data_IF_418120585949
#
_entry.id   IF_418120585949
#
_cell.length_a   1.000
_cell.length_b   1.000
_cell.length_c   1.000
_cell.angle_alpha   90.00
_cell.angle_beta   90.00
_cell.angle_gamma   90.00
#
_symmetry.space_group_name_H-M   'P 1'
#
loop_
_entity.id
_entity.type
_entity.pdbx_description
1 polymer ?
#
# COMPACT_ATOMS: atom_id res chain seq x y z
N UNK A 1 -32.06 -19.57 1.38
CA UNK A 1 -30.94 -19.19 0.44
C UNK A 1 -29.40 -19.63 0.82
N UNK A 2 -28.68 -20.53 0.60
CA UNK A 2 -27.55 -20.70 0.97
C UNK A 2 -26.76 -19.27 0.47
N UNK A 3 -25.86 -19.06 1.64
CA UNK A 3 -25.17 -17.72 1.36
C UNK A 3 -23.60 -18.11 1.69
N UNK A 4 -22.71 -18.19 1.11
CA UNK A 4 -21.10 -18.35 0.92
C UNK A 4 -20.36 -17.20 1.75
N UNK A 5 -19.64 -17.58 2.68
CA UNK A 5 -19.10 -16.44 3.44
C UNK A 5 -17.82 -17.56 3.50
N UNK A 6 -16.83 -15.47 2.99
CA UNK A 6 -14.98 -15.76 3.16
C UNK A 6 -14.75 -15.96 4.09
N UNK A 7 -14.13 -16.29 4.84
CA UNK A 7 -13.66 -16.38 6.17
C UNK A 7 -11.96 -15.68 5.92
N UNK A 8 -12.11 -14.26 6.56
CA UNK A 8 -10.48 -13.77 6.31
C UNK A 8 -9.70 -13.48 7.63
N UNK A 9 -8.90 -14.87 8.11
CA UNK A 9 -7.48 -14.64 8.83
C UNK A 9 -6.74 -13.94 8.83
N UNK A 10 -6.67 -12.79 9.59
CA UNK A 10 -4.97 -12.62 10.02
C UNK A 10 -4.47 -12.86 11.46
N UNK A 11 -2.97 -12.92 11.15
CA UNK A 11 -2.24 -13.46 12.20
C UNK A 11 -2.31 -12.59 13.53
N UNK A 12 -3.16 -11.34 13.81
CA UNK A 12 -3.20 -10.99 15.04
C UNK A 12 -4.27 -10.35 15.43
N UNK A 13 -5.19 -10.69 14.35
CA UNK A 13 -6.99 -9.85 14.27
C UNK A 13 -7.99 -11.26 14.57
N UNK A 14 -8.96 -10.90 14.88
CA UNK A 14 -10.07 -11.82 14.57
C UNK A 14 -10.57 -12.23 13.57
N UNK A 15 -11.06 -13.13 13.36
CA UNK A 15 -11.41 -13.69 11.66
C UNK A 15 -12.86 -12.92 11.15
N UNK A 16 -12.84 -12.17 10.26
CA UNK A 16 -13.78 -11.50 9.96
C UNK A 16 -14.56 -12.38 8.67
N UNK A 17 -16.05 -12.62 9.03
CA UNK A 17 -16.42 -13.20 7.98
C UNK A 17 -17.46 -12.19 6.95
N UNK A 18 -16.76 -12.42 5.28
CA UNK A 18 -17.85 -11.60 4.43
C UNK A 18 -18.78 -12.54 3.59
N UNK A 19 -20.19 -11.94 3.32
CA UNK A 19 -20.68 -12.45 2.12
C UNK A 19 -20.17 -12.52 0.66
N UNK A 20 -19.84 -13.78 0.43
CA UNK A 20 -19.55 -13.95 -1.14
C UNK A 20 -20.87 -14.22 -1.76
N UNK A 21 -21.14 -12.82 -3.01
CA UNK A 21 -22.51 -13.34 -4.11
C UNK A 21 -21.61 -13.75 -5.26
N UNK A 22 -22.58 -14.84 -6.11
CA UNK A 22 -21.91 -15.15 -7.19
C UNK A 22 -21.93 -14.13 -7.82
N UNK A 23 -20.87 -13.57 -8.74
CA UNK A 23 -20.10 -12.85 -9.61
C UNK A 23 -20.43 -13.50 -11.14
N UNK A 24 -21.44 -13.19 -11.89
CA UNK A 24 -21.43 -13.72 -13.18
C UNK A 24 -20.12 -12.57 -13.87
N UNK A 25 -19.26 -12.72 -14.47
CA UNK A 25 -17.89 -12.29 -15.19
C UNK A 25 -18.22 -11.98 -16.74
N UNK A 26 -18.93 -10.73 -17.15
CA UNK A 26 -18.97 -10.25 -18.31
C UNK A 26 -18.49 -9.76 -19.64
N UNK A 27 -18.27 -10.70 -20.61
CA UNK A 27 -17.03 -10.15 -21.56
C UNK A 27 -17.66 -9.63 -23.01
N UNK A 28 -16.92 -8.79 -23.26
CA UNK A 28 -15.34 -8.29 -23.20
C UNK A 28 -15.52 -7.76 -21.68
N UNK A 29 -14.42 -8.25 -20.81
CA UNK A 29 -13.84 -6.96 -19.46
C UNK A 29 -13.36 -5.59 -20.63
N UNK A 30 -14.09 -4.48 -19.75
CA UNK A 30 -13.97 -3.31 -19.71
C UNK A 30 -13.21 -2.72 -18.88
N UNK A 31 -12.76 -3.21 -17.87
CA UNK A 31 -11.84 -2.07 -16.58
C UNK A 31 -11.27 -3.37 -15.93
N UNK A 32 -10.26 -2.59 -15.33
CA UNK A 32 -9.40 -4.24 -14.40
C UNK A 32 -8.83 -2.61 -13.47
N UNK A 33 -9.56 -3.17 -12.09
CA UNK A 33 -9.15 -2.48 -11.03
C UNK A 33 -7.90 -3.48 -10.00
N UNK A 34 -6.70 -2.07 -10.49
CA UNK A 34 -5.24 -3.08 -9.80
C UNK A 34 -4.79 -2.19 -8.07
N UNK A 35 -4.65 -3.20 -7.16
CA UNK A 35 -3.77 -2.71 -6.40
C UNK A 35 -2.66 -2.34 -6.06
N UNK A 36 -1.91 -1.78 -5.38
CA UNK A 36 -0.84 -1.30 -5.55
C UNK A 36 0.39 -1.72 -4.60
N UNK A 37 0.04 -2.06 -3.31
CA UNK A 37 1.22 -2.91 -2.69
C UNK A 37 1.58 -3.75 -2.63
N UNK A 38 2.25 -4.82 -3.04
CA UNK A 38 2.70 -6.15 -3.26
C UNK A 38 1.88 -6.38 -5.08
N UNK A 39 1.26 -5.47 -5.52
CA UNK A 39 0.46 -6.17 -6.65
C UNK A 39 1.43 -5.29 -7.76
N UNK A 40 1.43 -3.91 -7.85
CA UNK A 40 1.76 -3.29 -8.72
C UNK A 40 3.13 -2.69 -8.75
N UNK A 41 3.43 -2.76 -7.05
CA UNK A 41 5.17 -1.96 -6.80
C UNK A 41 5.47 -3.14 -5.16
N UNK A 42 6.55 -3.46 -5.48
CA UNK A 42 6.96 -4.51 -4.41
C UNK A 42 7.46 -3.22 -3.47
N UNK A 43 6.53 -2.68 -2.27
CA UNK A 43 6.81 -1.85 -1.41
C UNK A 43 7.50 -2.76 -0.17
N UNK A 44 7.02 -3.54 0.05
CA UNK A 44 7.05 -4.42 1.29
C UNK A 44 8.35 -4.23 2.69
N UNK A 45 9.49 -4.33 2.11
CA UNK A 45 11.03 -4.07 1.95
C UNK A 45 10.85 -2.83 2.81
N UNK A 46 10.39 -2.01 1.88
CA UNK A 46 10.91 -0.37 1.93
C UNK A 46 10.07 -0.06 3.49
N UNK A 47 9.03 -0.60 3.87
CA UNK A 47 7.91 -0.57 5.02
C UNK A 47 8.51 -0.97 6.20
N UNK A 48 9.05 -2.69 5.97
CA UNK A 48 9.84 -2.70 7.12
C UNK A 48 10.85 -2.35 7.43
N UNK A 49 11.63 -1.98 6.49
CA UNK A 49 12.82 -0.69 6.99
C UNK A 49 12.25 0.34 7.91
N UNK A 50 11.32 1.28 7.08
CA UNK A 50 10.55 2.24 8.16
C UNK A 50 10.16 1.66 9.68
N UNK A 51 9.93 0.56 9.66
CA UNK A 51 9.50 0.22 11.02
C UNK A 51 10.77 -0.16 11.92
N UNK A 52 11.80 -0.42 11.54
CA UNK A 52 13.07 -0.56 11.52
C UNK A 52 14.08 0.27 12.13
N UNK A 53 13.94 1.14 11.34
CA UNK A 53 14.04 2.72 11.91
C UNK A 53 13.28 3.37 13.10
N UNK A 54 12.20 3.13 12.61
CA UNK A 54 11.78 3.55 14.34
C UNK A 54 11.87 3.20 15.47
N UNK A 55 11.85 1.58 15.32
CA UNK A 55 12.46 0.48 16.89
C UNK A 55 13.58 1.36 17.19
N UNK A 56 14.49 1.12 15.74
CA UNK A 56 16.36 1.62 16.18
C UNK A 56 16.14 3.34 16.91
N UNK A 57 15.50 4.55 16.66
CA UNK A 57 14.69 5.22 17.27
C UNK A 57 14.25 5.12 18.38
N UNK A 58 13.31 4.23 19.04
CA UNK A 58 12.89 3.97 20.26
C UNK A 58 13.77 3.90 21.14
N UNK A 59 14.93 2.53 20.63
CA UNK A 59 15.60 2.04 21.57
C UNK A 59 17.18 3.10 21.62
N UNK A 60 16.99 4.26 20.87
CA UNK A 60 18.47 4.87 20.79
C UNK A 60 19.48 3.78 20.33
N UNK A 61 19.54 3.00 19.46
CA UNK A 61 20.28 2.13 19.35
C UNK A 61 20.34 2.25 17.38
N UNK A 62 20.82 3.51 16.44
CA UNK A 62 20.84 2.94 15.36
C UNK A 62 21.40 2.12 14.44
N UNK A 63 21.88 0.66 14.95
CA UNK A 63 22.61 -0.32 14.61
C UNK A 63 21.27 -1.85 14.25
N UNK A 64 19.89 -1.46 15.80
CA UNK A 64 19.26 -1.87 15.33
C UNK A 64 18.50 -3.02 14.24
N UNK A 65 18.45 -3.77 14.30
CA UNK A 65 17.54 -4.87 12.83
C UNK A 65 16.69 -5.44 13.27
N UNK A 66 15.55 -5.92 12.89
CA UNK A 66 13.93 -6.43 13.00
C UNK A 66 15.22 -8.35 12.65
N UNK A 67 14.39 -8.89 13.52
CA UNK A 67 14.97 -10.61 13.18
C UNK A 67 14.16 -11.11 12.01
N UNK A 68 14.33 -12.01 11.80
CA UNK A 68 13.98 -12.90 10.49
C UNK A 68 12.48 -13.26 10.91
N UNK A 69 12.65 -13.83 12.43
CA UNK A 69 11.05 -14.00 12.75
C UNK A 69 9.94 -13.10 12.90
N UNK A 70 10.49 -11.38 13.08
CA UNK A 70 9.48 -10.39 13.47
C UNK A 70 8.93 -10.36 11.74
N UNK A 71 9.23 -10.72 10.81
CA UNK A 71 8.76 -10.04 9.72
C UNK A 71 7.49 -10.29 9.04
N UNK A 72 6.56 -11.82 9.91
CA UNK A 72 5.00 -12.04 9.81
C UNK A 72 4.21 -10.76 10.99
N UNK A 73 4.60 -10.02 11.99
CA UNK A 73 4.81 -9.56 12.68
C UNK A 73 4.27 -8.08 12.10
N UNK A 74 5.54 -7.83 11.65
CA UNK A 74 5.93 -5.93 10.86
C UNK A 74 5.04 -5.92 9.38
N UNK A 75 4.59 -7.16 8.74
CA UNK A 75 4.38 -7.19 7.42
C UNK A 75 2.60 -7.42 7.03
N UNK A 76 1.48 -7.14 6.21
CA UNK A 76 0.77 -7.32 5.96
C UNK A 76 -0.71 -6.81 6.95
N UNK A 77 -0.36 -6.32 8.05
CA UNK A 77 -1.03 -5.10 8.91
C UNK A 77 -1.09 -3.85 8.93
N UNK A 78 -1.86 -3.39 9.89
CA UNK A 78 -2.10 -1.90 10.64
C UNK A 78 -0.50 -1.46 10.65
N UNK A 79 0.07 -0.23 10.18
CA UNK A 79 1.21 0.64 11.07
C UNK A 79 1.16 0.53 12.68
N UNK A 80 0.01 0.75 13.11
CA UNK A 80 -0.16 0.87 14.52
C UNK A 80 -0.09 -0.27 15.29
N UNK A 81 -0.18 -1.68 14.55
CA UNK A 81 -0.04 -3.40 14.81
C UNK A 81 0.98 -3.63 14.76
N UNK A 82 2.28 -2.85 13.97
CA UNK A 82 3.69 -3.07 13.41
C UNK A 82 4.47 -3.04 14.88
N UNK A 83 3.62 -1.64 15.09
CA UNK A 83 4.39 -0.10 16.36
C UNK A 83 4.00 -1.36 17.70
N UNK A 84 2.95 -1.69 18.11
CA UNK A 84 2.65 -2.06 18.76
C UNK A 84 3.37 -3.48 19.30
N UNK A 85 3.48 -4.46 18.17
CA UNK A 85 4.25 -5.23 18.23
C UNK A 85 5.89 -4.98 18.39
N UNK A 86 6.35 -4.16 18.08
CA UNK A 86 8.06 -4.17 18.46
C UNK A 86 8.22 -3.18 19.78
N UNK A 87 7.09 -2.70 20.14
CA UNK A 87 6.94 -1.77 21.34
C UNK A 87 6.86 -3.38 22.42
N UNK A 88 5.97 -3.97 22.14
CA UNK A 88 5.93 -5.36 22.89
C UNK A 88 7.39 -6.06 23.49
N UNK A 89 8.05 -6.51 22.00
CA UNK A 89 8.69 -6.91 21.76
C UNK A 89 10.65 -6.34 22.71
N UNK A 90 10.64 -4.94 21.96
CA UNK A 90 11.65 -4.49 22.21
C UNK A 90 11.98 -3.14 22.97
N UNK A 91 10.93 -2.76 23.53
CA UNK A 91 10.85 -1.31 24.17
C UNK A 91 9.72 -1.46 25.19
N UNK A 92 9.47 -2.09 26.00
CA UNK A 92 8.31 -2.55 26.72
C UNK A 92 8.26 -1.21 27.76
N UNK A 93 6.86 -0.69 27.42
CA UNK A 93 6.97 0.39 28.56
C UNK A 93 7.18 2.31 27.50
N UNK A 94 7.68 2.25 26.72
CA UNK A 94 7.44 3.16 25.30
C UNK A 94 5.87 2.92 24.59
N UNK A 95 5.49 4.35 24.35
CA UNK A 95 4.01 4.60 23.91
C UNK A 95 4.11 4.35 22.65
N UNK A 96 2.28 3.71 22.12
CA UNK A 96 2.59 3.87 20.51
C UNK A 96 2.24 5.43 19.87
N UNK A 97 2.16 6.30 20.89
CA UNK A 97 1.90 7.92 20.19
C UNK A 97 3.57 7.95 19.67
N UNK A 98 4.46 8.05 20.67
CA UNK A 98 5.97 8.14 20.48
C UNK A 98 6.76 7.30 19.29
N UNK A 99 6.03 6.05 18.98
CA UNK A 99 6.75 5.51 17.87
C UNK A 99 5.88 5.78 16.73
N UNK A 100 4.65 5.83 16.35
CA UNK A 100 3.66 6.62 15.74
C UNK A 100 4.46 8.39 14.81
N UNK A 101 5.19 8.86 16.09
CA UNK A 101 5.82 9.94 16.14
C UNK A 101 7.20 9.82 15.10
N UNK A 102 7.82 8.63 15.65
CA UNK A 102 9.38 8.46 14.46
C UNK A 102 8.91 7.71 13.65
N UNK A 103 7.39 6.99 13.41
CA UNK A 103 7.82 6.12 12.17
C UNK A 103 6.72 7.38 11.13
N UNK A 104 6.32 8.62 11.37
CA UNK A 104 6.01 9.71 10.78
C UNK A 104 7.56 10.57 10.05
N UNK A 105 7.73 10.56 11.15
CA UNK A 105 9.49 11.55 10.91
C UNK A 105 9.87 11.07 9.85
N UNK A 106 10.42 9.33 10.18
CA UNK A 106 11.26 8.59 9.03
C UNK A 106 10.34 8.62 7.79
N UNK A 107 9.13 7.93 8.02
CA UNK A 107 8.29 8.05 6.87
C UNK A 107 8.74 9.56 5.55
N UNK A 108 8.18 10.48 6.22
CA UNK A 108 8.28 12.18 5.31
C UNK A 108 9.67 12.45 4.90
N UNK A 109 10.20 12.02 5.95
CA UNK A 109 11.97 12.17 5.13
C UNK A 109 12.32 11.20 4.33
N UNK A 110 12.07 10.24 4.14
CA UNK A 110 12.35 9.06 3.63
C UNK A 110 11.55 8.97 2.23
N UNK A 111 10.10 9.37 2.35
CA UNK A 111 9.14 10.23 0.78
C UNK A 111 10.09 11.36 0.16
N UNK A 112 10.66 11.85 0.75
CA UNK A 112 11.25 13.34 0.71
C UNK A 112 12.34 13.26 -0.46
N UNK A 113 13.10 12.30 -0.30
CA UNK A 113 13.77 11.98 -0.19
C UNK A 113 13.79 11.21 -1.75
N UNK A 114 13.09 10.14 -1.90
CA UNK A 114 12.66 9.18 -3.00
C UNK A 114 12.22 10.01 -4.21
N UNK A 115 10.94 11.12 -3.74
CA UNK A 115 10.89 12.17 -4.74
C UNK A 115 12.34 13.28 -5.46
N UNK A 116 12.97 13.28 -4.11
CA UNK A 116 14.09 14.10 -4.94
C UNK A 116 15.02 13.83 -5.59
N UNK A 117 14.87 11.55 -5.88
CA UNK A 117 15.88 10.74 -6.44
C UNK A 117 16.71 10.68 -5.68
N UNK A 118 17.01 10.89 -4.23
CA UNK A 118 17.96 10.68 -3.30
C UNK A 118 17.58 9.36 -2.24
N UNK A 119 16.22 8.70 -2.49
CA UNK A 119 16.06 8.24 -1.47
C UNK A 119 16.39 6.38 -1.82
N UNK A 120 16.26 5.66 -0.64
CA UNK A 120 17.06 4.07 -0.91
C UNK A 120 16.97 3.20 -1.71
N UNK A 121 17.64 2.75 -2.35
CA UNK A 121 17.80 2.10 -3.77
C UNK A 121 16.84 0.87 -3.53
N UNK A 122 16.51 0.59 -4.76
CA UNK A 122 15.35 -0.20 -4.84
C UNK A 122 14.15 -0.02 -3.84
N UNK A 123 13.59 1.43 -3.06
CA UNK A 123 12.95 1.23 -2.53
C UNK A 123 11.29 0.87 -3.03
N UNK A 124 11.12 1.06 -4.26
CA UNK A 124 10.28 0.66 -5.05
C UNK A 124 10.16 0.49 -5.92
N UNK A 125 10.30 -1.41 -6.01
CA UNK A 125 10.81 -1.86 -6.81
C UNK A 125 9.39 -2.17 -7.70
N UNK A 126 8.65 -1.95 -9.29
CA UNK A 126 7.83 -3.06 -9.93
C UNK A 126 8.00 -4.23 -9.89
N UNK A 127 6.98 -4.34 -9.89
CA UNK A 127 6.31 -6.11 -9.49
C UNK A 127 6.45 -6.67 -11.27
N UNK A 128 7.29 -7.83 -11.15
CA UNK A 128 7.86 -8.31 -12.90
C UNK A 128 6.60 -8.56 -13.44
N UNK A 129 7.10 -8.13 -14.77
CA UNK A 129 6.17 -8.30 -15.85
C UNK A 129 4.71 -7.34 -15.68
N UNK A 130 4.95 -6.42 -14.75
CA UNK A 130 3.52 -5.36 -14.27
C UNK A 130 3.51 -4.17 -16.10
N UNK A 131 4.72 -4.26 -16.27
CA UNK A 131 4.70 -3.20 -17.45
C UNK A 131 4.17 -3.32 -18.69
N UNK A 132 4.42 -4.96 -19.22
CA UNK A 132 4.08 -5.65 -20.33
C UNK A 132 2.01 -5.70 -20.02
N UNK A 133 2.25 -6.56 -18.67
CA UNK A 133 0.60 -6.42 -18.37
C UNK A 133 -0.45 -5.32 -18.52
N UNK A 134 0.32 -4.24 -18.33
CA UNK A 134 -0.55 -2.75 -18.42
C UNK A 134 -0.60 -2.39 -19.29
N UNK A 135 0.66 -2.51 -20.30
CA UNK A 135 0.29 -2.06 -21.86
C UNK A 135 -0.14 -2.86 -22.73
N UNK A 136 -0.90 -4.58 -22.49
CA UNK A 136 -1.30 -4.88 -23.19
C UNK A 136 -2.97 -4.52 -22.49
N UNK A 137 -3.08 -4.28 -21.71
CA UNK A 137 -5.00 -4.19 -20.91
C UNK A 137 -4.92 -2.91 -21.85
N UNK A 138 -3.97 -2.12 -22.06
CA UNK A 138 -4.34 -0.51 -22.52
C UNK A 138 -4.66 -1.15 -24.35
N UNK A 139 -3.78 -2.01 -24.85
CA UNK A 139 -3.75 -2.09 -26.18
C UNK A 139 -5.01 -2.91 -26.57
N UNK A 140 -5.63 -3.60 -25.68
CA UNK A 140 -6.47 -3.97 -25.63
C UNK A 140 -8.13 -3.15 -25.05
N UNK A 141 -8.09 -1.80 -25.29
CA UNK A 141 -8.73 -0.80 -24.74
C UNK A 141 -9.87 -0.78 -23.60
N UNK A 142 -9.05 -1.78 -22.21
CA UNK A 142 -8.92 -2.10 -21.57
C UNK A 142 -9.05 -0.49 -20.30
N UNK A 143 -10.01 -0.12 -19.36
CA UNK A 143 -9.82 0.92 -18.59
C UNK A 143 -9.17 -0.15 -17.11
N UNK A 144 -8.51 1.00 -17.03
CA UNK A 144 -6.99 0.65 -15.84
C UNK A 144 -7.11 1.76 -14.09
N UNK A 145 -7.94 1.24 -12.96
CA UNK A 145 -7.64 1.84 -12.17
C UNK A 145 -7.08 1.38 -11.34
N UNK A 146 -6.33 2.30 -10.12
CA UNK A 146 -5.38 2.15 -9.36
C UNK A 146 -6.31 2.60 -8.24
N UNK A 147 -5.77 1.11 -7.13
CA UNK A 147 -6.83 1.34 -6.28
C UNK A 147 -5.57 0.75 -4.62
N UNK A 148 -5.57 2.08 -3.77
CA UNK A 148 -4.58 1.04 -2.49
C UNK A 148 -5.29 1.97 -1.33
N UNK A 149 -4.91 1.16 -0.28
CA UNK A 149 -5.74 1.84 0.94
C UNK A 149 -4.57 2.54 1.95
N UNK A 150 -3.47 2.87 1.32
CA UNK A 150 -2.48 3.99 1.39
C UNK A 150 -2.53 5.39 1.40
N UNK A 151 -2.22 5.64 2.33
CA UNK A 151 -2.80 7.60 1.89
C UNK A 151 -2.03 7.97 0.90
N UNK A 152 -2.22 9.21 0.50
CA UNK A 152 -1.74 10.07 -0.84
C UNK A 152 -0.57 10.27 -0.53
N UNK A 153 -0.06 10.88 0.52
CA UNK A 153 1.54 11.26 0.25
C UNK A 153 2.67 10.08 0.95
N UNK A 154 1.35 8.32 1.04
CA UNK A 154 2.90 7.20 1.09
C UNK A 154 2.96 6.76 -0.67
N UNK A 155 1.62 6.35 -1.45
CA UNK A 155 0.97 5.87 -2.25
C UNK A 155 1.70 6.59 -3.75
N UNK A 156 1.32 8.02 -3.61
CA UNK A 156 2.04 8.47 -4.58
C UNK A 156 3.53 8.81 -5.31
N UNK A 157 4.36 8.93 -3.91
CA UNK A 157 5.74 8.63 -4.47
C UNK A 157 6.28 7.56 -4.73
N UNK A 158 5.36 6.37 -4.41
CA UNK A 158 5.92 4.57 -4.69
C UNK A 158 5.14 4.59 -6.31
N UNK A 159 3.87 5.00 -6.54
CA UNK A 159 3.50 5.35 -7.99
C UNK A 159 4.53 5.96 -8.94
N UNK A 160 5.14 7.15 -8.75
CA UNK A 160 5.82 7.72 -9.45
C UNK A 160 7.30 6.95 -9.63
N UNK A 161 7.66 6.70 -8.71
CA UNK A 161 8.58 6.25 -8.39
C UNK A 161 8.96 4.59 -9.45
N UNK A 162 7.94 3.76 -9.43
CA UNK A 162 7.72 2.53 -10.30
C UNK A 162 7.14 3.32 -11.92
N UNK A 163 6.60 3.71 -12.06
CA UNK A 163 6.86 4.42 -13.36
C UNK A 163 7.67 4.78 -13.63
N UNK A 164 8.60 5.52 -13.05
CA UNK A 164 10.14 6.39 -13.78
C UNK A 164 11.18 5.11 -13.79
N UNK A 165 10.85 4.11 -13.00
CA UNK A 165 11.65 2.98 -13.32
C UNK A 165 11.56 1.85 -14.32
N UNK A 166 10.03 2.36 -14.58
CA UNK A 166 9.47 1.35 -15.91
C UNK A 166 9.84 2.06 -17.39
N UNK A 167 9.53 3.79 -17.07
CA UNK A 167 9.83 4.36 -18.44
C UNK A 167 8.26 4.95 -18.81
N UNK A 168 7.47 5.04 -18.06
CA UNK A 168 6.03 4.82 -18.72
C UNK A 168 5.29 6.09 -18.52
N UNK A 169 6.03 6.92 -18.10
CA UNK A 169 6.00 8.69 -18.01
C UNK A 169 5.02 9.15 -17.01
N UNK A 170 3.97 9.49 -16.78
CA UNK A 170 3.06 10.29 -16.14
C UNK A 170 1.82 9.12 -15.30
N UNK A 171 2.13 8.34 -13.83
CA UNK A 171 0.67 7.59 -13.75
C UNK A 171 -0.78 8.63 -14.32
N UNK A 172 -0.50 9.46 -13.90
CA UNK A 172 -2.15 10.21 -13.97
C UNK A 172 -2.28 10.21 -15.79
N UNK A 173 -1.70 10.05 -16.78
CA UNK A 173 -1.90 10.08 -18.03
C UNK A 173 -1.78 8.66 -18.46
N UNK A 174 -1.73 8.02 -17.45
CA UNK A 174 -2.10 6.61 -17.61
C UNK A 174 -3.03 5.79 -16.98
N UNK A 175 -3.14 6.10 -16.21
CA UNK A 175 -4.21 4.98 -15.68
C UNK A 175 -5.85 6.26 -15.79
N UNK A 176 -6.70 5.62 -15.77
CA UNK A 176 -8.08 6.17 -16.00
C UNK A 176 -8.49 6.80 -14.59
N UNK A 177 -8.01 5.83 -13.70
CA UNK A 177 -8.58 6.46 -12.00
C UNK A 177 -7.29 6.02 -11.31
N UNK A 178 -7.08 6.99 -10.34
CA UNK A 178 -6.13 6.31 -8.63
C UNK A 178 -6.82 6.71 -7.79
N UNK A 179 -7.31 5.85 -7.01
CA UNK A 179 -8.00 6.01 -5.75
C UNK A 179 -6.95 5.21 -4.80
N UNK A 180 -6.77 6.16 -3.68
CA UNK A 180 -5.88 6.02 -2.63
C UNK A 180 -6.66 6.32 -1.18
N UNK A 181 -6.47 5.80 -0.01
CA UNK A 181 -7.61 6.34 0.79
C UNK A 181 -7.57 8.11 0.96
N UNK A 182 -9.08 8.48 1.02
CA UNK A 182 -9.69 9.62 0.58
C UNK A 182 -9.62 10.45 -0.30
N UNK A 183 -8.55 9.59 -1.16
CA UNK A 183 -8.12 10.68 -2.28
C UNK A 183 -8.39 10.33 -3.57
N UNK A 184 -9.45 10.66 -4.17
CA UNK A 184 -9.37 10.01 -5.93
C UNK A 184 -8.38 10.79 -6.54
N UNK A 185 -8.14 10.54 -7.71
CA UNK A 185 -7.63 11.01 -8.84
C UNK A 185 -7.84 10.49 -9.82
N UNK A 186 -8.58 11.04 -10.53
CA UNK A 186 -9.52 10.49 -11.95
C UNK A 186 -8.80 11.56 -12.96
N UNK A 187 -8.32 11.20 -14.50
CA UNK A 187 -8.33 11.85 -15.58
C UNK A 187 -8.99 13.14 -15.36
N UNK A 188 -8.60 14.04 -15.68
CA UNK A 188 -8.70 15.46 -16.16
C UNK A 188 -9.19 15.95 -14.46
N UNK A 189 -9.68 14.85 -13.24
CA UNK A 189 -10.04 16.02 -11.93
C UNK A 189 -8.66 15.49 -10.44
N UNK A 190 -8.63 16.14 -10.11
CA UNK A 190 -8.13 15.71 -8.74
C UNK A 190 -9.13 16.52 -7.35
N UNK A 191 -9.66 15.73 -6.77
CA UNK A 191 -10.40 15.72 -5.50
C UNK A 191 -10.41 14.95 -4.57
N UNK A 192 -11.22 15.00 -3.31
CA UNK A 192 -11.20 14.24 -2.08
C UNK A 192 -12.81 13.96 -2.04
N UNK A 193 -12.57 12.80 -1.44
CA UNK A 193 -13.83 12.04 -1.53
C UNK A 193 -14.29 11.86 0.34
N UNK A 194 -13.09 12.82 1.18
CA UNK A 194 -13.41 12.27 2.42
C UNK A 194 -12.35 11.08 2.94
N UNK A 195 -12.73 10.80 4.26
CA UNK A 195 -11.75 9.35 4.30
C UNK A 195 -12.44 8.54 4.06
N UNK A 196 -11.87 7.42 3.41
CA UNK A 196 -12.42 6.36 3.37
C UNK A 196 -12.23 5.28 3.39
N UNK A 197 -13.25 4.20 3.96
CA UNK A 197 -13.27 3.19 4.95
C UNK A 197 -11.92 1.97 3.78
N UNK A 198 -10.73 1.90 4.01
CA UNK A 198 -9.47 0.81 3.95
C UNK A 198 -10.09 -0.48 3.39
N UNK A 199 -9.53 -1.18 2.50
CA UNK A 199 -10.19 -2.60 2.25
C UNK A 199 -9.99 -3.68 3.17
N UNK A 200 -10.38 -4.53 3.43
CA UNK A 200 -11.74 -4.98 2.25
C UNK A 200 -12.68 -4.62 2.53
N UNK A 201 -12.93 -3.12 2.62
CA UNK A 201 -14.40 -2.58 3.02
C UNK A 201 -14.67 -1.89 1.49
N UNK A 202 -16.05 -2.45 0.32
CA UNK A 202 -15.81 -2.23 -1.28
C UNK A 202 -15.81 -0.83 -1.44
N UNK A 203 -15.49 0.43 -0.33
CA UNK A 203 -15.55 1.55 -0.89
C UNK A 203 -14.61 1.63 -2.13
N UNK A 204 -13.19 1.99 -1.74
CA UNK A 204 -12.30 2.43 -2.13
C UNK A 204 -12.52 1.66 -4.09
N UNK A 205 -13.17 0.38 -3.91
CA UNK A 205 -13.28 -0.27 -5.67
C UNK A 205 -14.62 0.22 -6.29
N UNK A 206 -15.65 0.92 -5.13
CA UNK A 206 -16.78 1.13 -5.98
C UNK A 206 -16.79 2.57 -6.10
N UNK A 207 -15.48 3.46 -5.88
CA UNK A 207 -15.62 4.59 -5.88
C UNK A 207 -13.99 4.86 -7.49
N UNK A 208 -13.65 3.66 -7.58
CA UNK A 208 -12.92 3.67 -8.84
C UNK A 208 -13.43 3.25 -10.06
#
# INVERSE_FOLDING_TARGET
GTHSLACVKSAIAYPVYYPVYPVKTEYPLNAVLMDLDGTTVRSEEFWIWIIEMTTASMLGNPKFQLEESDIPFVSGHSVSEHLQYCIDKYCPGESLEKARNFYFEHTHREMEEIMQGRGKDGAFTPTEGVKDFLLELKDMGIKIGLVTSGLYEKAWPEILSAFKTLGMGDPKDFYDAIISAGFPLRKGSVGTLGELSPKPHPWLYSET
#
